data_IF_496966942618
#
_entry.id   IF_496966942618
#
_cell.length_a   1.000
_cell.length_b   1.000
_cell.length_c   1.000
_cell.angle_alpha   90.00
_cell.angle_beta   90.00
_cell.angle_gamma   90.00
#
_symmetry.space_group_name_H-M   'P 1'
#
loop_
_entity.id
_entity.type
_entity.pdbx_description
1 polymer ?
#
# COMPACT_ATOMS: atom_id res chain seq x y z
N UNK A 1 -10.80 -1.25 -7.58
CA UNK A 1 -9.96 -1.16 -8.35
C UNK A 1 -9.09 -2.48 -7.92
N UNK A 2 -8.05 -3.08 -9.25
CA UNK A 2 -7.20 -3.87 -8.62
C UNK A 2 -6.05 -3.59 -8.33
N UNK A 3 -5.24 -5.01 -7.96
CA UNK A 3 -4.08 -4.25 -7.39
C UNK A 3 -3.30 -4.29 -8.43
N UNK A 4 -3.11 -4.72 -9.38
CA UNK A 4 -2.39 -4.81 -10.67
C UNK A 4 -2.19 -3.65 -10.66
N UNK A 5 -3.25 -2.13 -10.95
CA UNK A 5 -2.79 -1.23 -11.58
C UNK A 5 -2.39 -0.29 -10.12
N UNK A 6 -2.33 -0.81 -8.86
CA UNK A 6 -1.88 -0.21 -7.52
C UNK A 6 -0.16 -0.66 -7.83
N UNK A 7 -0.11 -1.52 -8.40
CA UNK A 7 1.76 -1.47 -8.61
C UNK A 7 2.37 -1.48 -9.83
N UNK A 8 1.93 -1.16 -10.67
CA UNK A 8 2.03 -0.68 -12.06
C UNK A 8 2.13 1.08 -11.69
N UNK A 9 1.51 1.49 -10.87
CA UNK A 9 1.94 2.51 -10.75
C UNK A 9 2.39 3.40 -8.94
N UNK A 10 3.31 2.21 -8.68
CA UNK A 10 3.69 2.06 -7.31
C UNK A 10 4.17 3.09 -6.63
N UNK A 11 4.72 3.65 -7.72
CA UNK A 11 5.40 5.42 -7.24
C UNK A 11 4.84 6.66 -7.15
N UNK A 12 3.61 6.37 -7.68
CA UNK A 12 2.40 7.55 -7.70
C UNK A 12 1.90 7.14 -6.57
N UNK A 13 1.62 6.07 -6.10
CA UNK A 13 1.04 5.62 -4.93
C UNK A 13 1.57 5.60 -3.41
N UNK A 14 3.05 5.72 -3.89
CA UNK A 14 3.52 5.44 -2.51
C UNK A 14 2.97 6.72 -1.34
N UNK A 15 2.94 7.54 -1.92
CA UNK A 15 2.49 8.50 -0.90
C UNK A 15 1.21 8.45 -0.22
N UNK A 16 0.38 8.35 -1.03
CA UNK A 16 -0.89 7.15 -0.32
C UNK A 16 -0.55 6.45 0.60
N UNK A 17 -0.60 5.33 0.51
CA UNK A 17 0.98 4.40 1.37
C UNK A 17 1.38 4.76 2.98
N UNK A 18 1.88 5.95 2.58
CA UNK A 18 2.17 6.68 3.66
C UNK A 18 1.37 7.50 4.26
N UNK A 19 0.64 7.83 3.96
CA UNK A 19 -0.67 8.75 4.20
C UNK A 19 -1.58 7.43 5.08
N UNK A 20 -1.92 6.66 4.80
CA UNK A 20 -2.22 5.27 5.33
C UNK A 20 -1.36 4.42 6.36
N UNK A 21 -0.29 4.27 6.48
CA UNK A 21 0.48 3.72 7.01
C UNK A 21 1.83 4.44 7.04
N UNK A 22 1.93 5.42 8.48
CA UNK A 22 2.73 6.37 8.20
C UNK A 22 3.82 6.14 9.17
N UNK A 23 4.02 4.38 9.54
CA UNK A 23 5.71 4.01 9.89
C UNK A 23 6.23 3.15 9.00
N UNK A 24 5.86 3.14 8.05
CA UNK A 24 6.65 3.03 6.88
C UNK A 24 7.49 3.68 6.30
N UNK A 25 8.85 3.39 5.94
CA UNK A 25 9.55 4.47 5.68
C UNK A 25 9.92 4.26 3.81
N UNK A 26 10.33 4.97 3.64
CA UNK A 26 10.99 5.50 2.10
C UNK A 26 11.85 3.48 1.47
N UNK A 27 12.34 3.56 2.51
CA UNK A 27 13.25 2.11 1.69
C UNK A 27 12.32 0.71 2.12
N UNK A 28 10.87 0.72 2.91
CA UNK A 28 10.35 0.15 3.25
C UNK A 28 9.37 0.02 2.00
N UNK A 29 8.84 1.02 1.48
CA UNK A 29 8.11 1.23 -0.14
C UNK A 29 9.23 0.57 -0.56
N UNK A 30 10.71 1.07 -1.28
CA UNK A 30 11.22 0.61 -1.97
C UNK A 30 10.96 -0.90 -2.19
N UNK A 31 11.62 -1.82 -1.03
CA UNK A 31 11.67 -3.34 -0.56
C UNK A 31 9.94 -3.92 -1.36
N UNK A 32 9.17 -3.40 -1.00
CA UNK A 32 7.70 -3.76 -1.38
C UNK A 32 7.73 -3.27 -2.85
N UNK A 33 8.21 -2.72 -3.02
CA UNK A 33 7.69 -2.22 -4.93
C UNK A 33 6.74 -2.72 -5.36
N UNK A 34 5.49 -2.30 -4.98
CA UNK A 34 4.00 -2.70 -5.49
C UNK A 34 3.36 -4.06 -4.90
N UNK A 35 4.03 -4.65 -4.22
CA UNK A 35 3.71 -6.05 -4.04
C UNK A 35 3.29 -5.84 -2.56
N UNK A 36 1.53 -6.49 -3.07
CA UNK A 36 0.42 -6.52 -2.03
C UNK A 36 1.40 -7.48 -0.74
N UNK A 37 1.69 -8.75 -0.76
CA UNK A 37 2.08 -9.58 0.12
C UNK A 37 3.53 -8.62 0.90
N UNK A 38 4.10 -8.41 0.06
CA UNK A 38 5.24 -7.76 1.09
C UNK A 38 4.65 -6.40 1.32
N UNK A 39 3.67 -5.83 1.17
CA UNK A 39 3.16 -4.62 2.07
C UNK A 39 2.37 -5.19 3.60
N UNK A 40 1.46 -6.37 2.81
CA UNK A 40 1.02 -6.73 4.12
C UNK A 40 1.87 -7.49 5.29
N UNK A 41 3.43 -8.15 4.72
CA UNK A 41 4.09 -8.33 5.76
C UNK A 41 4.90 -6.98 6.35
N UNK A 42 5.63 -5.95 5.56
CA UNK A 42 5.84 -4.74 6.36
C UNK A 42 4.55 -4.28 7.36
N UNK A 43 2.89 -4.11 7.32
CA UNK A 43 2.38 -3.63 8.00
C UNK A 43 2.35 -4.26 9.23
N UNK A 44 2.23 -5.70 9.20
CA UNK A 44 2.47 -6.77 10.50
C UNK A 44 3.50 -6.39 11.39
N UNK A 45 4.82 -6.03 10.70
CA UNK A 45 6.17 -5.68 11.34
C UNK A 45 6.22 -4.77 11.93
N UNK A 46 5.90 -3.20 11.04
CA UNK A 46 5.98 -2.26 11.66
C UNK A 46 4.98 -1.74 12.71
N UNK A 47 3.85 -2.32 12.40
CA UNK A 47 2.53 -2.14 13.55
C UNK A 47 2.09 -3.39 14.24
N UNK A 48 3.15 -4.56 14.59
CA UNK A 48 2.29 -5.71 15.36
C UNK A 48 0.83 -6.04 15.09
N UNK A 49 0.29 -6.03 14.01
CA UNK A 49 -1.08 -6.07 13.91
C UNK A 49 -0.89 -7.70 13.51
N UNK A 50 -2.33 -8.68 13.52
CA UNK A 50 -2.35 -9.71 12.90
C UNK A 50 -2.86 -9.56 11.64
N UNK A 51 -2.13 -10.54 10.93
CA UNK A 51 -2.73 -10.53 9.38
C UNK A 51 -3.77 -10.39 8.77
N UNK A 52 -4.97 -10.66 9.38
CA UNK A 52 -6.60 -10.64 9.39
C UNK A 52 -6.66 -9.71 9.26
N UNK A 53 -6.30 -8.52 10.34
CA UNK A 53 -6.43 -7.04 10.38
C UNK A 53 -5.88 -6.58 9.19
N UNK A 54 -4.88 -6.29 8.75
CA UNK A 54 -4.11 -6.14 7.91
C UNK A 54 -4.65 -6.18 6.62
N UNK A 55 -5.10 -7.45 6.04
CA UNK A 55 -5.51 -8.24 5.39
C UNK A 55 -6.96 -6.66 4.52
N UNK A 56 -7.82 -6.80 5.77
CA UNK A 56 -8.82 -5.88 5.64
C UNK A 56 -8.56 -4.43 5.86
N UNK A 57 -7.18 -3.93 6.14
CA UNK A 57 -7.15 -2.77 6.11
C UNK A 57 -6.66 -2.70 4.67
N UNK A 58 -5.98 -3.43 3.67
CA UNK A 58 -5.58 -3.06 2.70
C UNK A 58 -6.84 -3.41 1.65
N UNK A 59 -7.39 -4.22 2.08
CA UNK A 59 -8.80 -4.41 1.10
C UNK A 59 -9.64 -3.30 0.81
N UNK A 60 -9.89 -2.62 2.12
CA UNK A 60 -10.31 -1.04 2.23
C UNK A 60 -9.78 0.05 1.48
N UNK A 61 -8.57 -0.11 1.56
CA UNK A 61 -7.71 0.69 0.85
C UNK A 61 -7.68 0.70 -0.77
N UNK A 62 -7.87 -0.33 -0.97
CA UNK A 62 -7.68 -0.78 -2.27
C UNK A 62 -9.15 -0.37 -3.26
N UNK A 63 -9.85 -0.73 -2.22
CA UNK A 63 -11.34 -0.68 -2.86
C UNK A 63 -11.46 1.02 -2.73
N UNK A 64 -10.89 1.72 -2.04
CA UNK A 64 -11.02 3.77 -1.97
C UNK A 64 -10.02 4.04 -3.11
N UNK A 65 -9.08 3.41 -3.67
CA UNK A 65 -7.92 3.81 -4.85
C UNK A 65 -8.59 4.45 -6.35
N UNK A 66 -8.54 5.69 -6.44
CA UNK A 66 -9.76 6.23 -7.58
C UNK A 66 -8.41 6.55 -8.65
N UNK A 67 -8.81 6.94 -9.82
CA UNK A 67 -8.32 6.86 -10.87
C UNK A 67 -7.66 8.17 -10.92
N UNK A 68 -8.36 9.27 -9.90
CA UNK A 68 -7.34 10.57 -9.56
C UNK A 68 -5.85 10.28 -8.90
N UNK A 69 -5.58 8.88 -8.29
CA UNK A 69 -4.95 8.46 -7.60
C UNK A 69 -3.28 7.99 -9.04
N UNK A 70 -3.51 8.10 -10.13
CA UNK A 70 -2.98 7.70 -11.07
C UNK A 70 -2.51 8.34 -12.35
N UNK A 71 -3.33 9.58 -11.83
CA UNK A 71 -3.37 11.02 -13.29
C UNK A 71 -2.20 11.87 -12.89
N UNK A 72 -1.62 12.12 -13.80
CA UNK A 72 -0.15 13.43 -13.61
C UNK A 72 -0.40 14.37 -13.91
N UNK A 73 -0.13 15.32 -13.06
CA UNK A 73 -0.57 16.73 -13.90
C UNK A 73 0.55 17.48 -14.80
#
# INVERSE_FOLDING_TARGET
MNWDRIQGNWKQVTGRVKEQWGKLTDDDLDVIAGRRDQLAGKIQERYGTAKDDVEKQLSHWESRAEDSWFVKK
#
